data_IF_634454026499
#
_entry.id   IF_634454026499
#
_cell.length_a   1.000
_cell.length_b   1.000
_cell.length_c   1.000
_cell.angle_alpha   90.00
_cell.angle_beta   90.00
_cell.angle_gamma   90.00
#
_symmetry.space_group_name_H-M   'P 1'
#
loop_
_entity.id
_entity.type
_entity.pdbx_description
1 polymer ?
#
# COMPACT_ATOMS: atom_id res chain seq x y z
N UNK A 1 -0.39 -42.70 -18.55
CA UNK A 1 0.75 -41.53 -18.25
C UNK A 1 0.84 -40.21 -18.45
N UNK A 2 0.69 -39.71 -17.38
CA UNK A 2 1.50 -38.86 -17.03
C UNK A 2 2.98 -38.83 -17.55
N UNK A 3 3.45 -37.08 -17.94
CA UNK A 3 3.18 -35.72 -16.69
C UNK A 3 3.97 -34.71 -18.05
N UNK A 4 3.13 -33.46 -17.25
CA UNK A 4 3.29 -32.47 -16.66
C UNK A 4 4.17 -31.61 -17.70
N UNK A 5 4.37 -30.54 -17.94
CA UNK A 5 4.99 -29.16 -16.91
C UNK A 5 6.70 -28.49 -17.66
N UNK A 6 6.30 -27.11 -17.71
CA UNK A 6 7.99 -26.23 -17.57
C UNK A 6 7.60 -25.31 -18.78
N UNK A 7 7.80 -24.27 -19.08
CA UNK A 7 8.10 -23.22 -17.41
C UNK A 7 8.23 -21.87 -18.25
N UNK A 8 7.12 -21.19 -17.23
CA UNK A 8 7.13 -19.70 -16.99
C UNK A 8 7.87 -18.88 -17.89
N UNK A 9 7.26 -18.06 -18.47
CA UNK A 9 7.62 -16.77 -19.39
C UNK A 9 7.73 -15.64 -18.07
N UNK A 10 8.55 -15.28 -17.34
CA UNK A 10 8.25 -14.85 -16.44
C UNK A 10 9.52 -13.27 -16.68
N UNK A 11 8.77 -12.73 -17.82
CA UNK A 11 9.14 -11.19 -18.67
C UNK A 11 8.25 -10.53 -17.27
N UNK A 12 8.60 -10.32 -15.96
CA UNK A 12 8.12 -9.44 -14.95
C UNK A 12 8.89 -7.92 -15.48
N UNK A 13 7.80 -7.11 -15.67
CA UNK A 13 7.81 -5.62 -15.86
C UNK A 13 8.20 -5.23 -14.48
N UNK A 14 8.74 -5.67 -13.97
CA UNK A 14 9.44 -4.67 -12.75
C UNK A 14 10.66 -4.18 -13.44
N UNK A 15 11.47 -2.67 -12.76
CA UNK A 15 12.11 -1.81 -13.01
C UNK A 15 13.12 -2.68 -11.80
N UNK A 16 13.40 -3.41 -11.09
CA UNK A 16 14.02 -3.91 -10.35
C UNK A 16 15.06 -5.41 -10.60
N UNK A 17 15.35 -5.35 -11.73
CA UNK A 17 17.28 -6.13 -11.98
C UNK A 17 17.85 -6.06 -10.94
N UNK A 18 17.61 -7.09 -10.30
CA UNK A 18 18.90 -7.03 -9.11
C UNK A 18 18.85 -5.30 -8.12
N UNK A 19 17.91 -5.78 -7.05
CA UNK A 19 18.39 -4.38 -5.93
C UNK A 19 17.82 -5.14 -4.99
N UNK A 20 18.66 -5.85 -3.73
CA UNK A 20 19.61 -5.27 -2.82
C UNK A 20 20.69 -4.94 -3.04
N UNK A 21 21.01 -3.67 -2.31
CA UNK A 21 22.57 -3.35 -2.58
C UNK A 21 23.34 -4.12 -1.62
N UNK A 22 24.33 -4.95 -2.69
CA UNK A 22 25.35 -5.22 -1.72
C UNK A 22 26.64 -3.79 -1.81
N UNK A 23 25.94 -3.21 -1.06
CA UNK A 23 26.93 -1.76 -0.82
C UNK A 23 27.64 -1.78 0.63
N UNK A 24 28.71 -2.21 0.31
CA UNK A 24 29.78 -2.14 1.12
C UNK A 24 30.55 -0.89 0.75
N UNK A 25 29.97 0.10 0.39
CA UNK A 25 30.24 1.55 0.28
C UNK A 25 30.21 2.25 1.84
N UNK A 26 31.62 2.89 2.07
CA UNK A 26 31.15 3.74 3.51
C UNK A 26 30.04 4.62 3.28
N UNK A 27 29.26 5.22 4.07
CA UNK A 27 28.13 5.81 3.98
C UNK A 27 28.41 7.35 2.94
N UNK A 28 29.51 7.53 3.45
CA UNK A 28 30.25 8.60 2.45
C UNK A 28 30.33 8.74 0.77
N UNK A 29 30.41 7.42 0.68
CA UNK A 29 30.32 7.10 -0.95
C UNK A 29 30.05 6.67 -1.82
N UNK A 30 28.11 6.70 -1.29
CA UNK A 30 26.71 6.41 -1.66
C UNK A 30 26.31 8.07 -2.34
N UNK A 31 26.81 9.06 -2.19
CA UNK A 31 26.30 10.33 -1.97
C UNK A 31 27.00 11.00 -3.50
N UNK A 32 28.12 10.37 -3.98
CA UNK A 32 28.53 11.10 -5.59
C UNK A 32 28.25 10.61 -6.63
N UNK A 33 27.15 9.08 -6.96
CA UNK A 33 27.13 9.03 -8.57
C UNK A 33 25.74 9.15 -8.80
N UNK A 34 25.50 10.74 -8.65
CA UNK A 34 24.30 11.02 -9.42
C UNK A 34 24.55 12.45 -10.32
N UNK A 35 25.32 12.40 -11.50
CA UNK A 35 26.22 13.14 -11.73
C UNK A 35 25.84 13.18 -13.83
N UNK A 36 24.59 13.12 -14.09
CA UNK A 36 24.13 13.07 -15.62
C UNK A 36 23.01 13.79 -15.52
N UNK A 37 22.98 14.91 -15.89
CA UNK A 37 21.74 15.73 -16.84
C UNK A 37 19.96 15.07 -17.00
N UNK A 38 19.33 16.14 -16.33
CA UNK A 38 18.34 16.78 -16.97
C UNK A 38 16.75 16.52 -15.65
N UNK A 39 17.08 16.45 -14.15
CA UNK A 39 16.19 16.27 -13.48
C UNK A 39 16.39 16.48 -12.33
N UNK A 40 16.52 17.55 -12.01
CA UNK A 40 16.32 17.76 -10.47
C UNK A 40 15.13 18.15 -9.83
N UNK A 41 14.39 17.97 -8.88
CA UNK A 41 14.18 18.66 -7.83
C UNK A 41 13.15 17.58 -7.19
N UNK A 42 13.27 16.17 -7.20
CA UNK A 42 12.62 15.27 -6.10
C UNK A 42 13.44 14.33 -5.27
N UNK A 43 15.02 13.87 -5.53
CA UNK A 43 15.69 13.18 -4.62
C UNK A 43 15.86 14.19 -3.41
N UNK A 44 15.99 15.45 -3.21
CA UNK A 44 17.01 16.12 -2.23
C UNK A 44 16.20 15.81 -0.57
N UNK A 45 14.53 15.86 -0.71
CA UNK A 45 13.91 15.89 0.11
C UNK A 45 13.90 14.08 0.91
N UNK A 46 14.66 13.56 0.39
CA UNK A 46 14.15 11.87 0.50
C UNK A 46 15.69 11.91 2.00
N UNK A 47 16.24 12.71 2.61
CA UNK A 47 17.28 12.45 3.34
C UNK A 47 17.30 11.76 4.81
N UNK A 48 16.07 12.11 5.32
CA UNK A 48 15.66 11.69 6.68
C UNK A 48 16.36 10.38 6.90
N UNK A 49 16.79 9.35 8.12
CA UNK A 49 16.69 7.84 7.85
C UNK A 49 15.25 7.53 7.87
N UNK A 50 14.17 7.85 8.64
CA UNK A 50 12.63 7.74 7.75
C UNK A 50 12.09 7.58 6.96
N UNK A 51 12.57 8.63 5.79
CA UNK A 51 12.62 8.75 4.14
C UNK A 51 13.04 7.48 3.93
N UNK A 52 14.16 7.32 4.10
CA UNK A 52 15.48 5.92 3.35
C UNK A 52 14.50 4.69 3.84
N UNK A 53 13.70 4.28 4.74
CA UNK A 53 13.68 3.16 4.89
C UNK A 53 11.98 3.67 4.24
N UNK A 54 11.60 4.14 4.53
CA UNK A 54 10.03 4.48 3.98
C UNK A 54 10.09 3.75 2.63
N UNK A 55 11.24 4.43 1.67
CA UNK A 55 11.44 4.18 0.01
C UNK A 55 11.85 3.11 0.20
N UNK A 56 12.99 2.39 0.86
CA UNK A 56 13.22 0.74 0.46
C UNK A 56 11.82 -0.13 0.70
N UNK A 57 11.42 0.15 1.67
CA UNK A 57 9.86 -0.59 1.68
C UNK A 57 9.30 -0.59 0.92
N UNK A 58 8.82 0.62 0.12
CA UNK A 58 7.67 0.60 -0.98
C UNK A 58 8.31 0.35 -2.29
N UNK A 59 9.70 0.34 -2.42
CA UNK A 59 10.50 -0.21 -3.13
C UNK A 59 10.14 -1.67 -3.40
N UNK A 60 10.02 -1.93 -2.72
CA UNK A 60 9.37 -3.68 -3.26
C UNK A 60 8.05 -3.85 -3.26
N UNK A 61 7.60 -3.25 -3.45
CA UNK A 61 5.36 -3.63 -3.30
C UNK A 61 5.04 -2.62 -4.55
N UNK A 62 5.90 -1.46 -5.11
CA UNK A 62 5.62 -0.91 -5.87
C UNK A 62 5.83 -1.02 -7.50
N UNK A 63 5.28 -0.82 -8.41
CA UNK A 63 5.37 -1.15 -9.69
C UNK A 63 4.97 -0.30 -10.84
N UNK A 64 5.25 -0.50 -12.21
CA UNK A 64 4.79 0.39 -12.93
C UNK A 64 3.42 0.94 -12.91
N UNK A 65 2.87 -0.39 -12.64
CA UNK A 65 1.08 -0.27 -12.60
C UNK A 65 0.30 0.88 -11.48
N UNK A 66 1.00 1.12 -10.28
CA UNK A 66 0.77 1.63 -9.03
C UNK A 66 2.56 2.24 -8.33
N UNK A 67 3.10 3.43 -8.92
CA UNK A 67 4.32 3.79 -8.41
C UNK A 67 4.51 4.54 -7.42
N UNK A 68 5.12 4.33 -6.47
CA UNK A 68 5.33 5.06 -5.20
C UNK A 68 5.13 6.81 -5.42
N UNK A 69 4.22 6.88 -4.33
CA UNK A 69 4.59 8.86 -4.30
C UNK A 69 4.56 8.94 -3.12
N UNK A 70 5.89 10.39 -2.84
CA UNK A 70 5.70 10.67 -1.49
C UNK A 70 5.42 12.00 -1.54
N UNK A 71 4.54 12.01 0.03
CA UNK A 71 4.05 13.20 0.47
C UNK A 71 2.69 13.15 -0.55
N UNK A 72 2.60 12.77 -1.33
CA UNK A 72 1.33 13.07 -1.88
C UNK A 72 -0.09 12.99 -0.96
N UNK A 73 -0.82 14.54 -1.18
CA UNK A 73 -1.89 14.66 -0.65
C UNK A 73 -2.95 13.58 -1.25
N UNK A 74 -3.86 12.63 -0.79
CA UNK A 74 -4.50 11.80 -0.82
C UNK A 74 -5.82 12.47 -1.69
N UNK A 75 -6.22 13.27 -2.82
CA UNK A 75 -7.21 13.66 -3.40
C UNK A 75 -8.07 12.53 -3.78
N UNK A 76 -9.67 12.37 -3.39
CA UNK A 76 -10.99 11.63 -3.74
C UNK A 76 -11.70 12.91 -3.97
N UNK A 77 -12.77 12.33 -4.78
CA UNK A 77 -13.89 13.22 -5.12
C UNK A 77 -14.59 13.50 -3.81
N UNK A 78 -15.41 14.66 -3.47
CA UNK A 78 -15.82 15.03 -2.51
C UNK A 78 -16.70 14.03 -1.69
N UNK A 79 -17.54 13.29 -2.78
CA UNK A 79 -18.70 12.79 -2.35
C UNK A 79 -17.87 11.06 -1.41
N UNK A 80 -16.48 10.65 -1.62
CA UNK A 80 -15.83 10.18 -1.01
C UNK A 80 -15.50 10.34 0.56
N UNK A 81 -14.91 11.45 0.27
CA UNK A 81 -14.04 12.30 1.35
C UNK A 81 -15.50 12.43 2.50
N UNK A 82 -16.05 11.69 3.45
CA UNK A 82 -16.62 11.68 4.38
C UNK A 82 -15.69 12.01 5.33
N UNK A 83 -15.87 12.91 5.82
CA UNK A 83 -15.76 13.40 7.71
C UNK A 83 -14.88 14.86 7.40
N UNK A 84 -13.65 15.03 7.95
CA UNK A 84 -12.67 16.65 7.77
C UNK A 84 -12.54 16.17 6.38
N UNK A 85 -12.43 18.21 5.46
CA UNK A 85 -11.96 18.17 4.34
C UNK A 85 -10.92 18.29 4.11
N UNK A 86 -10.17 17.85 4.94
CA UNK A 86 -8.39 17.80 4.41
C UNK A 86 -8.04 15.86 4.39
N UNK A 87 -7.44 16.06 3.34
CA UNK A 87 -6.84 14.70 2.41
C UNK A 87 -6.11 13.87 3.75
N UNK A 88 -5.80 13.18 3.74
CA UNK A 88 -4.82 12.14 4.90
C UNK A 88 -3.23 12.62 3.87
N UNK A 89 -2.50 12.94 4.64
CA UNK A 89 -0.80 12.48 3.83
C UNK A 89 -0.34 11.69 4.95
N UNK A 90 0.06 10.82 4.03
CA UNK A 90 0.98 9.40 4.36
C UNK A 90 1.91 9.79 3.24
N UNK A 91 3.49 9.36 3.86
CA UNK A 91 4.83 9.48 3.28
C UNK A 91 4.89 8.91 2.11
N UNK A 92 4.31 7.67 2.14
CA UNK A 92 4.23 6.95 0.73
C UNK A 92 3.12 6.54 0.37
N UNK A 93 2.80 6.90 -0.80
CA UNK A 93 1.56 5.88 -1.63
C UNK A 93 1.65 5.15 -2.58
N UNK A 94 1.37 3.91 -2.85
CA UNK A 94 0.72 3.36 -4.49
C UNK A 94 -0.61 3.44 -5.19
N UNK A 95 -0.79 4.36 -5.73
CA UNK A 95 -2.08 4.26 -6.14
C UNK A 95 -1.94 4.13 -7.90
N UNK A 96 -3.04 3.48 -7.98
CA UNK A 96 -2.66 2.52 -9.83
C UNK A 96 -2.62 3.97 -10.14
N UNK A 97 -2.02 3.90 -11.74
CA UNK A 97 -2.13 5.01 -12.77
C UNK A 97 -3.45 4.73 -13.45
N UNK A 98 -3.38 6.17 -13.98
CA UNK A 98 -4.64 6.16 -14.91
C UNK A 98 -4.45 5.36 -16.36
N UNK A 99 -2.85 5.18 -16.73
CA UNK A 99 -3.16 4.43 -17.53
C UNK A 99 -3.33 2.74 -17.68
N UNK A 100 -2.78 2.64 -16.45
CA UNK A 100 -3.02 0.81 -15.55
C UNK A 100 -4.76 0.31 -15.67
N UNK A 101 -5.39 1.93 -15.27
CA UNK A 101 -7.10 1.84 -14.97
C UNK A 101 -8.07 2.16 -15.72
N UNK A 102 -7.27 3.02 -16.92
CA UNK A 102 -8.39 3.91 -17.32
C UNK A 102 -9.59 4.94 -16.50
N UNK A 103 -8.83 5.04 -15.58
CA UNK A 103 -9.94 6.00 -14.45
C UNK A 103 -9.51 7.16 -14.33
N UNK A 104 -9.94 8.19 -13.86
CA UNK A 104 -9.82 9.36 -13.38
C UNK A 104 -8.56 9.41 -11.97
N UNK A 105 -7.65 10.37 -12.08
CA UNK A 105 -6.09 10.14 -11.68
C UNK A 105 -7.03 9.89 -9.71
N UNK A 106 -7.89 10.77 -9.26
CA UNK A 106 -8.54 10.86 -8.14
C UNK A 106 -9.57 9.72 -7.89
N UNK A 107 -9.64 8.93 -8.61
CA UNK A 107 -10.31 7.93 -8.77
C UNK A 107 -9.47 6.34 -8.58
N UNK A 108 -8.29 6.90 -8.85
CA UNK A 108 -7.81 5.13 -9.08
C UNK A 108 -7.29 4.89 -8.04
N UNK A 109 -7.51 3.17 -7.85
CA UNK A 109 -7.43 2.93 -6.37
C UNK A 109 -6.04 2.78 -5.98
N UNK A 110 -6.50 2.92 -4.40
CA UNK A 110 -4.93 3.56 -3.72
C UNK A 110 -4.99 1.81 -3.05
N UNK A 111 -3.83 1.16 -3.46
CA UNK A 111 -3.18 -0.35 -3.28
C UNK A 111 -2.69 -0.43 -2.13
N UNK A 112 -1.55 0.36 -1.78
CA UNK A 112 -0.42 0.35 -0.24
C UNK A 112 -0.43 1.75 -0.27
N UNK A 113 -0.34 2.17 1.23
CA UNK A 113 0.24 3.06 1.77
C UNK A 113 1.47 2.58 2.76
N UNK A 114 2.21 3.59 3.10
CA UNK A 114 3.74 3.33 4.16
C UNK A 114 3.26 5.16 4.73
N UNK A 115 3.72 4.75 6.35
CA UNK A 115 3.90 6.41 7.22
C UNK A 115 4.71 6.55 8.29
N UNK A 116 5.52 7.25 8.33
CA UNK A 116 6.73 6.99 9.38
C UNK A 116 5.91 7.22 10.73
N UNK A 117 5.62 6.98 11.65
CA UNK A 117 5.30 7.33 13.22
C UNK A 117 6.30 7.45 14.09
N UNK A 118 6.65 8.60 14.27
CA UNK A 118 7.43 8.23 15.81
C UNK A 118 7.01 8.05 16.56
N UNK A 119 7.50 7.55 17.74
CA UNK A 119 7.50 6.74 18.96
C UNK A 119 7.01 7.69 20.14
N UNK A 120 6.46 9.24 19.77
CA UNK A 120 6.73 10.05 21.24
C UNK A 120 5.72 10.90 19.58
N UNK A 121 4.41 11.21 20.27
CA UNK A 121 3.69 12.80 20.23
C UNK A 121 2.34 12.45 20.52
N UNK A 122 2.04 12.91 21.61
CA UNK A 122 0.19 12.47 21.94
C UNK A 122 -0.70 13.30 21.08
N UNK A 123 0.03 14.02 20.35
CA UNK A 123 -0.84 15.12 19.83
C UNK A 123 -1.08 14.09 18.14
N UNK A 124 -0.31 13.40 17.86
CA UNK A 124 -0.74 13.11 16.47
C UNK A 124 -1.91 11.61 16.15
N UNK A 125 -2.73 11.75 15.46
CA UNK A 125 -3.70 10.64 15.43
C UNK A 125 -2.67 9.67 15.56
N UNK A 126 -3.57 8.37 16.14
CA UNK A 126 -2.89 7.09 15.75
C UNK A 126 -2.56 6.71 14.68
N UNK A 127 -1.41 5.69 15.17
CA UNK A 127 -1.18 5.24 13.71
C UNK A 127 -1.96 4.49 13.04
N UNK A 128 -2.77 3.90 13.29
CA UNK A 128 -3.98 2.92 12.96
C UNK A 128 -5.38 3.81 12.18
N UNK A 129 -5.15 5.06 13.03
CA UNK A 129 -6.44 6.11 12.60
C UNK A 129 -5.66 7.14 11.37
N UNK A 130 -4.90 7.29 11.10
CA UNK A 130 -4.26 7.27 9.98
C UNK A 130 -4.03 6.82 8.72
N UNK A 131 -3.80 5.50 8.83
CA UNK A 131 -4.09 4.67 7.84
C UNK A 131 -5.50 4.62 7.80
N UNK A 132 -6.67 4.22 9.04
CA UNK A 132 -7.90 4.00 8.26
C UNK A 132 -8.29 5.44 7.59
N UNK A 133 -7.97 6.52 8.22
CA UNK A 133 -8.18 7.39 7.28
C UNK A 133 -7.90 7.94 5.66
N UNK A 134 -6.51 7.19 5.60
CA UNK A 134 -5.89 6.95 4.00
C UNK A 134 -7.05 6.04 2.99
N UNK A 135 -7.60 4.93 4.02
CA UNK A 135 -7.59 3.57 2.84
C UNK A 135 -9.52 3.87 2.69
N UNK A 136 -9.56 4.80 3.88
CA UNK A 136 -11.61 4.51 3.76
C UNK A 136 -12.23 5.30 2.48
N UNK A 137 -11.52 6.23 1.54
CA UNK A 137 -12.29 6.16 0.04
C UNK A 137 -12.27 5.04 -0.77
N UNK A 138 -11.37 4.55 -0.54
CA UNK A 138 -11.30 3.28 -1.46
C UNK A 138 -11.92 1.98 -0.92
N UNK A 139 -12.34 2.14 0.62
CA UNK A 139 -13.01 0.94 0.82
C UNK A 139 -14.65 1.39 1.23
N UNK A 140 -15.25 2.60 0.93
CA UNK A 140 -16.18 3.09 0.67
C UNK A 140 -16.36 3.19 -0.78
N UNK A 141 -15.94 3.27 -1.99
CA UNK A 141 -15.64 2.75 -3.23
C UNK A 141 -16.23 1.41 -3.18
N UNK A 142 -15.38 0.20 -2.50
CA UNK A 142 -15.79 -1.59 -2.77
C UNK A 142 -16.98 -1.71 -2.09
N UNK A 143 -17.37 -0.82 -1.11
CA UNK A 143 -18.49 -1.13 -0.69
C UNK A 143 -19.94 -0.38 -1.68
N UNK A 144 -19.68 0.68 -1.58
CA UNK A 144 -20.47 1.11 -2.42
C UNK A 144 -20.83 0.54 -4.05
N UNK A 145 -19.61 0.27 -4.70
CA UNK A 145 -19.88 -0.01 -5.65
C UNK A 145 -20.12 -1.65 -6.03
N UNK A 146 -19.27 -2.27 -5.15
CA UNK A 146 -19.00 -4.26 -5.37
C UNK A 146 -19.83 -4.39 -4.42
N UNK A 147 -19.95 -4.33 -3.09
CA UNK A 147 -20.62 -4.81 -1.86
C UNK A 147 -22.14 -4.70 -2.30
N UNK A 148 -22.45 -3.58 -2.93
CA UNK A 148 -23.90 -3.05 -2.38
C UNK A 148 -24.88 -3.34 -3.70
N UNK A 149 -24.10 -4.15 -4.89
CA UNK A 149 -24.23 -5.16 -5.73
C UNK A 149 -24.78 -6.72 -5.37
N UNK A 150 -24.42 -6.85 -4.47
CA UNK A 150 -24.61 -8.42 -3.79
C UNK A 150 -26.10 -8.70 -3.37
N UNK A 151 -26.28 -9.91 -3.97
CA UNK A 151 -27.38 -10.22 -4.03
C UNK A 151 -28.26 -11.00 -2.34
N UNK A 152 -27.09 -11.56 -1.70
CA UNK A 152 -26.95 -11.83 -0.21
C UNK A 152 -26.19 -11.05 0.69
N UNK A 153 -26.85 -10.81 1.73
CA UNK A 153 -26.13 -9.85 2.67
C UNK A 153 -25.16 -10.89 3.69
N UNK A 154 -25.30 -12.25 3.51
CA UNK A 154 -24.20 -13.06 4.19
C UNK A 154 -23.14 -13.30 2.95
N UNK A 155 -23.03 -13.01 2.05
CA UNK A 155 -21.99 -13.52 0.97
C UNK A 155 -20.28 -12.75 1.58
N UNK A 156 -19.64 -13.61 1.66
CA UNK A 156 -18.31 -13.40 2.63
C UNK A 156 -17.76 -12.47 1.95
N UNK A 157 -16.79 -11.47 2.30
CA UNK A 157 -15.96 -10.85 1.64
C UNK A 157 -15.11 -11.12 1.22
N UNK A 158 -15.04 -10.93 -0.34
CA UNK A 158 -14.03 -11.67 -0.87
C UNK A 158 -12.98 -11.13 -0.51
N UNK A 159 -11.34 -11.83 -0.31
CA UNK A 159 -10.14 -11.99 -0.30
C UNK A 159 -9.65 -10.83 -0.85
N UNK A 160 -9.71 -10.38 -2.09
CA UNK A 160 -9.11 -9.47 -2.27
C UNK A 160 -9.49 -8.20 -2.04
N UNK A 161 -10.40 -8.04 -1.25
CA UNK A 161 -10.81 -6.20 -1.03
C UNK A 161 -9.93 -6.02 0.70
N UNK A 162 -9.08 -6.79 0.45
CA UNK A 162 -7.81 -6.10 1.81
C UNK A 162 -6.97 -5.19 0.91
N UNK A 163 -6.67 -4.22 1.62
CA UNK A 163 -5.74 -3.09 1.53
C UNK A 163 -4.66 -3.28 2.41
N UNK A 164 -3.57 -3.00 2.14
CA UNK A 164 -2.69 -3.32 3.48
C UNK A 164 -1.65 -1.90 3.38
N UNK A 165 -1.67 -1.20 4.28
CA UNK A 165 -0.59 -0.40 5.06
C UNK A 165 0.44 -0.83 5.81
N UNK A 166 1.69 -0.09 5.90
CA UNK A 166 2.50 -0.23 6.85
C UNK A 166 2.65 1.05 7.55
N UNK A 167 2.73 0.91 9.02
CA UNK A 167 3.40 2.06 9.92
C UNK A 167 4.69 1.55 10.40
N UNK A 168 5.67 2.23 10.55
CA UNK A 168 6.90 2.23 10.58
C UNK A 168 7.57 3.41 11.90
N UNK A 169 8.85 2.37 12.43
CA UNK A 169 9.52 3.80 12.96
C UNK A 169 10.99 3.25 13.14
N UNK A 170 11.99 3.78 13.86
CA UNK A 170 13.14 3.64 14.03
C UNK A 170 13.57 1.77 14.28
N UNK A 171 12.59 1.74 15.07
CA UNK A 171 12.55 0.56 15.89
C UNK A 171 11.94 -0.88 14.84
N UNK A 172 11.09 -0.27 13.97
CA UNK A 172 10.36 -1.53 13.33
C UNK A 172 9.16 -1.11 12.80
N UNK A 173 8.66 -1.71 12.18
CA UNK A 173 7.24 -1.78 11.52
C UNK A 173 6.04 -2.60 11.80
N UNK A 174 4.71 -2.58 11.57
CA UNK A 174 3.72 -2.51 11.45
C UNK A 174 2.87 -2.58 9.98
N UNK A 175 2.27 -4.01 10.36
CA UNK A 175 1.16 -4.10 9.02
C UNK A 175 0.04 -4.09 9.21
N UNK A 176 -0.53 -3.15 8.58
CA UNK A 176 -2.01 -3.04 9.33
C UNK A 176 -3.28 -3.75 7.57
N UNK A 177 -4.08 -4.16 7.94
CA UNK A 177 -5.23 -4.45 7.19
C UNK A 177 -6.27 -3.84 6.98
N UNK A 178 -7.04 -3.79 6.25
CA UNK A 178 -8.30 -2.93 5.83
C UNK A 178 -8.59 -3.87 5.38
N UNK A 179 -10.42 -3.96 5.51
CA UNK A 179 -11.49 -4.34 4.50
C UNK A 179 -12.91 -3.87 4.80
N UNK A 180 -13.35 -3.97 3.91
CA UNK A 180 -15.34 -4.00 4.22
C UNK A 180 -15.70 -4.63 5.41
N UNK A 181 -16.43 -4.06 6.25
CA UNK A 181 -17.12 -4.89 7.52
C UNK A 181 -18.65 -4.57 7.56
N UNK A 182 -19.36 -5.93 7.68
CA UNK A 182 -20.86 -5.64 7.82
C UNK A 182 -21.10 -5.47 9.20
N UNK A 183 -21.84 -5.11 9.97
CA UNK A 183 -22.09 -5.17 11.80
C UNK A 183 -23.64 -4.80 11.32
N UNK A 184 -24.15 -6.35 11.83
CA UNK A 184 -26.01 -6.11 12.01
C UNK A 184 -26.01 -5.45 13.72
N UNK A 185 -27.01 -4.16 13.63
CA UNK A 185 -27.05 -3.43 14.13
C UNK A 185 -28.65 -4.51 15.36
N UNK A 186 -28.43 -3.55 16.51
CA UNK A 186 -29.59 -4.59 17.56
C UNK A 186 -31.32 -4.24 16.48
N UNK A 187 -31.22 -3.06 15.61
CA UNK A 187 -32.17 -2.87 14.91
C UNK A 187 -32.67 -4.13 13.97
N UNK A 188 -31.87 -4.62 13.65
CA UNK A 188 -31.69 -5.63 12.77
C UNK A 188 -31.22 -5.14 10.96
N UNK A 189 -30.67 -3.83 10.96
CA UNK A 189 -30.35 -3.31 9.80
C UNK A 189 -28.73 -3.62 9.80
N UNK A 190 -28.24 -3.54 9.12
CA UNK A 190 -26.45 -4.06 8.47
C UNK A 190 -26.27 -2.92 8.09
N UNK A 191 -25.36 -2.17 8.68
CA UNK A 191 -24.20 -1.39 8.29
C UNK A 191 -22.93 -1.58 7.86
N UNK A 192 -22.35 -1.28 6.79
CA UNK A 192 -21.45 -1.12 5.97
C UNK A 192 -20.19 -0.38 6.67
N UNK A 193 -19.11 -0.51 7.40
CA UNK A 193 -17.85 -0.35 7.50
C UNK A 193 -16.68 -0.40 7.00
N UNK A 194 -15.34 0.09 7.81
CA UNK A 194 -14.03 -0.71 7.87
C UNK A 194 -13.80 -1.00 9.01
N UNK A 195 -12.79 -2.26 9.00
CA UNK A 195 -12.13 -3.11 9.94
C UNK A 195 -10.56 -3.07 9.47
N UNK A 196 -10.50 -2.60 10.65
CA UNK A 196 -8.66 -2.62 10.76
C UNK A 196 -8.14 -3.72 11.30
N UNK A 197 -7.47 -4.39 10.83
CA UNK A 197 -6.68 -5.10 12.21
C UNK A 197 -5.03 -4.95 12.27
N UNK A 198 -4.36 -5.75 12.91
CA UNK A 198 -3.11 -5.60 13.13
C UNK A 198 -2.43 -7.28 12.67
N UNK A 199 -1.74 -7.18 11.24
CA UNK A 199 -1.44 -8.55 10.94
C UNK A 199 -0.06 -8.40 11.45
N UNK A 200 0.67 -8.38 11.86
CA UNK A 200 1.83 -8.77 12.39
C UNK A 200 2.83 -7.37 13.13
N UNK A 201 2.99 -7.24 14.57
CA UNK A 201 3.70 -6.56 15.48
C UNK A 201 5.42 -7.39 15.50
N UNK A 202 5.52 -8.71 14.77
CA UNK A 202 6.42 -9.72 14.81
C UNK A 202 7.80 -8.75 14.02
N UNK A 203 7.27 -7.50 13.10
CA UNK A 203 8.65 -6.89 12.57
C UNK A 203 8.77 -5.49 13.52
N UNK A 204 8.94 -5.62 15.18
CA UNK A 204 9.42 -4.82 15.96
C UNK A 204 10.50 -5.55 16.21
N UNK A 205 11.82 -4.67 16.02
CA UNK A 205 12.92 -4.73 15.91
C UNK A 205 13.94 -5.42 14.40
N UNK A 206 13.13 -5.95 13.39
CA UNK A 206 13.57 -6.36 12.02
C UNK A 206 15.01 -5.28 11.59
N UNK A 207 14.97 -4.21 11.36
CA UNK A 207 15.60 -3.23 11.17
C UNK A 207 16.93 -3.19 11.40
N UNK A 208 16.87 -3.97 13.05
CA UNK A 208 18.56 -4.39 13.74
C UNK A 208 18.77 -5.72 13.90
N UNK A 209 17.95 -6.55 13.35
CA UNK A 209 18.35 -7.68 12.61
C UNK A 209 19.31 -8.05 11.28
N UNK A 210 20.50 -8.81 11.48
CA UNK A 210 21.18 -8.97 10.00
C UNK A 210 20.30 -9.45 8.97
N UNK A 211 20.97 -8.79 7.82
CA UNK A 211 19.76 -8.51 6.55
C UNK A 211 20.13 -10.46 6.27
N UNK A 212 20.59 -11.56 6.89
CA UNK A 212 20.39 -12.49 6.72
C UNK A 212 19.14 -13.30 6.87
N UNK A 213 18.61 -12.48 8.25
CA UNK A 213 17.54 -12.75 8.82
C UNK A 213 15.80 -12.11 8.71
N UNK A 214 16.26 -11.09 7.61
CA UNK A 214 15.13 -10.06 6.69
C UNK A 214 14.17 -10.99 6.20
N UNK A 215 14.54 -11.68 5.92
CA UNK A 215 13.55 -12.96 4.69
C UNK A 215 12.32 -12.69 4.86
N UNK A 216 11.96 -13.06 6.23
CA UNK A 216 10.19 -12.92 6.28
C UNK A 216 9.96 -11.71 6.23
N UNK A 217 10.47 -10.29 6.27
CA UNK A 217 9.99 -9.16 6.34
C UNK A 217 9.74 -8.93 4.30
N UNK A 218 10.76 -9.45 3.64
CA UNK A 218 11.06 -9.40 2.27
C UNK A 218 9.84 -10.60 1.88
N UNK A 219 9.12 -11.47 1.93
CA UNK A 219 8.69 -12.64 1.72
C UNK A 219 7.17 -11.90 2.14
N UNK A 220 7.12 -11.01 3.43
CA UNK A 220 5.83 -10.46 3.47
C UNK A 220 5.28 -9.47 2.26
N UNK A 221 6.03 -8.51 2.25
CA UNK A 221 6.41 -7.67 0.65
C UNK A 221 5.65 -8.09 -0.08
N UNK A 222 6.66 -9.04 -0.54
CA UNK A 222 6.46 -9.57 -1.83
C UNK A 222 5.15 -10.32 -2.19
N UNK A 223 4.38 -10.65 -0.67
CA UNK A 223 3.00 -11.01 -0.41
C UNK A 223 2.25 -9.81 -0.88
N UNK A 224 2.83 -8.91 -0.22
CA UNK A 224 1.59 -7.92 0.04
C UNK A 224 1.38 -7.18 -1.76
N UNK A 225 2.79 -7.27 -2.68
CA UNK A 225 2.92 -6.93 -4.01
C UNK A 225 1.69 -7.53 -4.79
N UNK A 226 2.10 -9.05 -4.37
CA UNK A 226 1.02 -10.16 -5.84
C UNK A 226 0.02 -9.90 -4.80
N UNK A 227 -0.44 -9.62 -3.73
CA UNK A 227 -1.92 -9.11 -3.72
C UNK A 227 -2.21 -7.91 -4.23
N UNK A 228 -1.48 -6.68 -4.18
CA UNK A 228 -1.89 -5.35 -4.97
C UNK A 228 -1.92 -5.66 -6.15
N UNK A 229 -1.32 -6.30 -6.84
CA UNK A 229 -1.46 -7.09 -8.30
C UNK A 229 -2.94 -7.59 -8.47
N UNK A 230 -3.39 -8.47 -7.66
CA UNK A 230 -4.31 -9.07 -7.63
C UNK A 230 -5.53 -8.34 -7.55
N UNK A 231 -5.46 -7.16 -6.65
CA UNK A 231 -6.88 -6.42 -5.71
C UNK A 231 -7.07 -5.23 -7.75
N UNK A 232 -5.59 -4.98 -8.08
CA UNK A 232 -5.51 -4.18 -9.70
C UNK A 232 -5.98 -4.89 -10.54
N UNK A 233 -6.19 -6.55 -10.89
CA UNK A 233 -6.59 -7.34 -11.70
C UNK A 233 -8.13 -7.24 -11.81
N UNK A 234 -8.84 -7.71 -10.19
CA UNK A 234 -10.18 -7.69 -10.53
C UNK A 234 -10.95 -6.73 -10.55
N UNK A 235 -10.24 -4.95 -10.29
CA UNK A 235 -10.65 -4.25 -10.08
C UNK A 235 -10.78 -3.57 -11.85
N UNK A 236 -9.98 -4.22 -12.45
CA UNK A 236 -9.93 -4.24 -14.17
C UNK A 236 -10.97 -4.53 -14.75
N UNK A 237 -11.53 -6.05 -14.45
CA UNK A 237 -12.23 -6.97 -14.80
C UNK A 237 -13.76 -6.45 -14.22
N UNK A 238 -13.49 -5.24 -13.49
CA UNK A 238 -15.47 -5.14 -13.19
C UNK A 238 -15.46 -4.24 -13.86
N UNK A 239 -17.18 -4.62 -14.67
CA UNK A 239 -18.10 -4.03 -15.26
C UNK A 239 -18.86 -2.66 -14.89
N UNK A 240 -18.73 -2.97 -13.34
CA UNK A 240 -19.60 -2.05 -12.90
C UNK A 240 -19.13 -0.08 -12.91
N UNK A 241 -18.32 0.16 -13.38
CA UNK A 241 -17.80 1.36 -13.54
C UNK A 241 -17.92 2.12 -14.83
N UNK A 242 -18.79 2.97 -15.22
CA UNK A 242 -18.74 3.29 -16.81
C UNK A 242 -17.36 3.85 -16.82
N UNK A 243 -16.40 3.78 -17.88
CA UNK A 243 -14.61 3.87 -17.93
C UNK A 243 -14.78 5.55 -17.85
#
# INVERSE_FOLDING_TARGET
ARRHTGFLDMNQGSANQDIWPQVAAPPLLAHWNGSHRGGRSRTMHEMTPSCVLGRRLVDLVQTDDFPAQYKQKLRWPPGLMIGKNTPPCVDYACRATTKSMNWREEMCPLLFAAHFCPLEDGETPSPSMQMAATFRPMISLLILYYLDTRTKIDDLIPPWMILFGITYDRNGLVVWGHTPWSQQEHDGESRWSAKIWNLSDTYSEILRVPPSDRGTLLSMLNRIQGHCQYVLQQLKTWDGYDR
#
